data_IF_665711793222
#
_entry.id   IF_665711793222
#
_cell.length_a   1.000
_cell.length_b   1.000
_cell.length_c   1.000
_cell.angle_alpha   90.00
_cell.angle_beta   90.00
_cell.angle_gamma   90.00
#
_symmetry.space_group_name_H-M   'P 1'
#
loop_
_entity.id
_entity.type
_entity.pdbx_description
1 polymer ?
#
# COMPACT_ATOMS: atom_id res chain seq x y z
N UNK A 1 -11.51 -0.85 -8.15
CA UNK A 1 -12.47 -0.39 -7.23
C UNK A 1 -12.66 0.95 -6.66
N UNK A 2 -11.43 1.62 -6.47
CA UNK A 2 -11.52 2.80 -6.04
C UNK A 2 -11.70 4.09 -6.93
N UNK A 3 -12.22 3.43 -8.48
CA UNK A 3 -12.39 4.81 -9.20
C UNK A 3 -13.88 5.01 -9.26
N UNK A 4 -14.64 4.22 -9.16
CA UNK A 4 -16.38 4.64 -8.31
C UNK A 4 -16.38 6.08 -7.61
N UNK A 5 -17.32 6.66 -7.95
CA UNK A 5 -17.15 8.09 -7.33
C UNK A 5 -17.83 7.83 -5.53
N UNK A 6 -18.67 6.89 -5.68
CA UNK A 6 -19.30 6.69 -4.33
C UNK A 6 -18.37 6.46 -3.21
N UNK A 7 -16.99 5.50 -3.75
CA UNK A 7 -15.66 4.96 -2.84
C UNK A 7 -15.47 6.14 -2.78
N UNK A 8 -14.74 7.19 -3.36
CA UNK A 8 -14.06 8.60 -3.21
C UNK A 8 -14.87 9.44 -2.19
N UNK A 9 -15.80 9.19 -2.69
CA UNK A 9 -17.04 10.37 -1.71
C UNK A 9 -16.53 10.09 -0.31
N UNK A 10 -16.97 8.92 -0.18
CA UNK A 10 -16.81 8.33 1.21
C UNK A 10 -15.83 8.62 2.21
N UNK A 11 -14.79 8.30 1.22
CA UNK A 11 -12.99 8.30 1.70
C UNK A 11 -12.75 9.56 2.21
N UNK A 12 -12.81 10.91 1.16
CA UNK A 12 -13.04 12.53 1.34
C UNK A 12 -13.86 12.72 2.71
N UNK A 13 -14.47 12.16 2.65
CA UNK A 13 -15.89 12.41 4.36
C UNK A 13 -15.46 11.84 5.55
N UNK A 14 -14.48 10.70 5.20
CA UNK A 14 -14.14 10.11 6.25
C UNK A 14 -12.39 10.68 6.82
N UNK A 15 -11.76 11.40 5.63
CA UNK A 15 -10.54 11.78 5.89
C UNK A 15 -10.45 13.06 6.13
N UNK A 16 -12.07 14.03 5.68
CA UNK A 16 -11.93 14.84 5.12
C UNK A 16 -10.58 15.55 4.63
N UNK A 17 -10.22 14.57 3.70
CA UNK A 17 -9.04 15.75 2.53
C UNK A 17 -9.51 14.73 1.11
N UNK A 18 -9.10 15.39 -0.02
CA UNK A 18 -9.40 14.87 -1.52
C UNK A 18 -8.27 13.67 -1.66
N UNK A 19 -8.81 12.71 -2.13
CA UNK A 19 -7.49 11.74 -2.13
C UNK A 19 -6.34 12.32 -3.69
N UNK A 20 -5.16 12.10 -3.59
CA UNK A 20 -5.01 12.25 -4.33
C UNK A 20 -4.54 11.39 -6.03
N UNK A 21 -4.74 11.96 -6.64
CA UNK A 21 -4.78 11.54 -8.39
C UNK A 21 -3.69 11.48 -9.12
N UNK A 22 -2.50 11.77 -8.21
CA UNK A 22 -1.53 11.75 -9.26
C UNK A 22 -0.91 9.94 -9.40
N UNK A 23 -1.50 9.10 -8.78
CA UNK A 23 -0.86 7.83 -8.46
C UNK A 23 -1.90 6.95 -9.43
N UNK A 24 -1.05 6.11 -10.00
CA UNK A 24 -1.89 5.14 -11.35
C UNK A 24 -2.50 3.69 -10.36
N UNK A 25 -4.00 4.08 -9.53
CA UNK A 25 -4.55 2.54 -8.86
C UNK A 25 -4.25 1.30 -9.44
N UNK A 26 -3.74 1.24 -10.96
CA UNK A 26 -4.12 -0.24 -11.66
C UNK A 26 -2.55 -0.75 -11.37
N UNK A 27 -1.55 -0.30 -11.71
CA UNK A 27 0.09 -0.21 -11.80
C UNK A 27 0.82 0.01 -10.90
N UNK A 28 0.30 0.86 -9.55
CA UNK A 28 1.50 1.14 -8.57
C UNK A 28 1.66 0.03 -7.98
N UNK A 29 1.18 -0.76 -8.27
CA UNK A 29 1.54 -1.95 -6.92
C UNK A 29 2.25 -2.85 -7.94
N UNK A 30 2.56 -3.09 -9.08
CA UNK A 30 3.40 -3.22 -9.88
C UNK A 30 4.75 -3.09 -10.24
N UNK A 31 4.81 -1.91 -9.79
CA UNK A 31 5.84 -0.80 -9.98
C UNK A 31 6.68 -0.83 -8.65
N UNK A 32 5.75 -1.09 -7.44
CA UNK A 32 6.10 -1.05 -6.24
C UNK A 32 7.20 -2.65 -5.82
N UNK A 33 6.59 -3.52 -6.41
CA UNK A 33 6.67 -4.78 -6.36
C UNK A 33 8.43 -4.51 -7.46
N UNK A 34 8.55 -4.04 -8.23
CA UNK A 34 9.83 -4.14 -9.29
C UNK A 34 10.91 -3.35 -8.28
N UNK A 35 10.67 -2.39 -7.71
CA UNK A 35 11.80 -1.75 -6.78
C UNK A 35 11.97 -2.28 -6.24
N UNK A 36 11.35 -3.32 -4.85
CA UNK A 36 12.05 -3.66 -3.65
C UNK A 36 12.42 -4.86 -4.53
N UNK A 37 12.72 -5.45 -5.34
CA UNK A 37 13.25 -6.53 -6.22
C UNK A 37 14.47 -5.85 -6.79
N UNK A 38 14.48 -4.44 -7.16
CA UNK A 38 15.68 -3.63 -6.89
C UNK A 38 16.51 -3.52 -6.16
N UNK A 39 15.94 -3.13 -5.06
CA UNK A 39 16.46 -3.46 -3.78
C UNK A 39 17.17 -4.57 -3.34
N UNK A 40 16.56 -5.75 -3.39
CA UNK A 40 17.00 -6.92 -2.95
C UNK A 40 18.15 -7.23 -3.68
N UNK A 41 18.20 -6.98 -4.89
CA UNK A 41 19.16 -6.74 -6.29
C UNK A 41 20.51 -6.46 -6.02
N UNK A 42 20.07 -5.15 -5.10
CA UNK A 42 21.51 -3.87 -4.68
C UNK A 42 21.61 -2.98 -5.89
N UNK A 43 20.47 -2.89 -7.09
CA UNK A 43 20.25 -1.90 -7.84
C UNK A 43 19.77 -0.49 -7.42
N UNK A 44 18.76 -0.91 -6.70
CA UNK A 44 18.34 0.40 -5.61
C UNK A 44 19.38 0.57 -4.15
N UNK A 45 19.75 1.64 -4.13
CA UNK A 45 20.00 2.11 -2.90
C UNK A 45 19.31 3.01 -1.77
N UNK A 46 19.51 3.16 -0.53
CA UNK A 46 19.17 4.97 0.22
C UNK A 46 17.45 4.26 0.69
N UNK A 47 17.02 2.87 0.01
CA UNK A 47 15.51 2.61 0.85
C UNK A 47 15.61 1.84 1.52
N UNK A 48 14.70 2.06 2.67
CA UNK A 48 14.63 1.28 4.34
C UNK A 48 13.21 0.81 4.06
N UNK A 49 12.74 -0.58 4.02
CA UNK A 49 11.43 -0.90 4.42
C UNK A 49 11.13 -1.60 5.50
N UNK A 50 10.40 -1.32 6.59
CA UNK A 50 10.05 -2.07 7.63
C UNK A 50 8.28 -2.71 7.70
N UNK A 51 8.21 -3.69 7.36
CA UNK A 51 6.90 -4.09 7.50
C UNK A 51 6.46 -5.01 8.69
N UNK A 52 5.22 -5.22 9.11
CA UNK A 52 4.24 -5.83 10.10
C UNK A 52 3.65 -7.08 10.26
N UNK A 53 3.55 -7.72 10.99
CA UNK A 53 2.19 -9.51 10.55
C UNK A 53 1.21 -8.86 11.35
N UNK A 54 0.07 -8.83 9.89
CA UNK A 54 -1.25 -8.43 10.46
C UNK A 54 -2.27 -9.08 11.27
N UNK A 55 -1.67 -10.23 11.34
CA UNK A 55 -2.61 -11.15 12.43
C UNK A 55 -2.36 -11.21 13.60
N UNK A 56 -2.90 -11.55 14.75
CA UNK A 56 -2.04 -11.73 15.92
C UNK A 56 -2.18 -13.66 15.97
N UNK A 57 -0.77 -13.91 16.08
CA UNK A 57 -0.29 -15.33 16.10
C UNK A 57 -0.33 -15.55 17.85
N UNK A 58 -1.02 -16.98 17.76
CA UNK A 58 -1.47 -17.68 19.50
C UNK A 58 -1.87 -18.46 19.29
N UNK A 59 -1.69 -19.42 20.35
CA UNK A 59 -1.87 -21.12 20.36
C UNK A 59 -3.06 -20.95 21.40
N UNK A 60 -3.85 -22.51 21.28
CA UNK A 60 -4.43 -22.38 22.29
C UNK A 60 -4.40 -23.33 23.38
N UNK A 61 -5.02 -23.19 24.72
CA UNK A 61 -4.60 -23.90 26.27
C UNK A 61 -5.67 -23.88 26.39
N UNK A 62 -5.19 -25.01 27.10
CA UNK A 62 -6.81 -25.72 27.94
C UNK A 62 -6.94 -25.02 29.46
#
# INVERSE_FOLDING_TARGET
MSRMPKVQQTVQELFGKAPNKSVNPDEAVAMGAAIQGGVLGGDVTDLLLLDVTPLSLGIETL
#
